data_IF_680301131245
#
_entry.id   IF_680301131245
#
_cell.length_a   1.000
_cell.length_b   1.000
_cell.length_c   1.000
_cell.angle_alpha   90.00
_cell.angle_beta   90.00
_cell.angle_gamma   90.00
#
_symmetry.space_group_name_H-M   'P 1'
#
loop_
_entity.id
_entity.type
_entity.pdbx_description
1 polymer ?
#
# COMPACT_ATOMS: atom_id res chain seq x y z
N UNK A 1 27.74 -5.01 18.29
CA UNK A 1 26.12 -5.92 18.87
C UNK A 1 25.84 -6.65 17.71
N UNK A 2 24.89 -8.02 17.88
CA UNK A 2 24.55 -9.04 17.03
C UNK A 2 23.14 -8.35 16.96
N UNK A 3 22.27 -7.76 15.64
CA UNK A 3 20.81 -7.94 15.67
C UNK A 3 20.32 -9.05 16.07
N UNK A 4 19.31 -8.24 16.63
CA UNK A 4 17.95 -8.95 17.33
C UNK A 4 16.45 -8.12 17.40
N UNK A 5 15.28 -8.76 17.36
CA UNK A 5 14.04 -8.57 17.95
C UNK A 5 13.76 -9.05 19.01
N UNK A 6 12.84 -7.41 20.17
CA UNK A 6 12.27 -8.24 21.14
C UNK A 6 11.04 -8.37 21.13
N UNK A 7 10.42 -9.89 21.26
CA UNK A 7 8.80 -9.47 21.21
C UNK A 7 8.66 -9.74 23.24
N UNK A 8 7.72 -8.42 23.15
CA UNK A 8 7.36 -7.79 24.81
C UNK A 8 6.01 -7.87 24.58
N UNK A 9 5.02 -7.49 25.58
CA UNK A 9 4.26 -6.80 26.01
C UNK A 9 3.00 -8.02 26.66
N UNK A 10 1.71 -8.04 26.53
CA UNK A 10 0.94 -8.42 27.53
C UNK A 10 0.85 -10.08 26.91
N UNK A 11 1.84 -11.14 27.44
CA UNK A 11 2.75 -11.97 26.63
C UNK A 11 3.09 -12.79 27.94
N UNK A 12 2.70 -14.08 28.02
CA UNK A 12 3.47 -14.78 29.42
C UNK A 12 5.15 -15.12 29.12
N UNK A 13 5.46 -15.01 28.37
CA UNK A 13 6.99 -15.25 27.82
C UNK A 13 7.84 -14.81 26.66
N UNK A 14 8.17 -13.68 27.02
CA UNK A 14 8.75 -12.41 25.92
C UNK A 14 9.98 -12.69 25.73
N UNK A 15 10.46 -12.93 24.58
CA UNK A 15 11.59 -13.43 23.84
C UNK A 15 12.26 -12.56 23.39
N UNK A 16 13.59 -12.72 22.92
CA UNK A 16 15.21 -12.14 21.90
C UNK A 16 14.77 -13.12 21.08
N UNK A 17 14.61 -12.66 19.11
CA UNK A 17 15.31 -13.53 18.85
C UNK A 17 15.97 -12.60 17.92
N UNK A 18 17.28 -14.23 17.71
CA UNK A 18 18.16 -13.06 16.32
C UNK A 18 17.86 -13.61 15.30
N UNK A 19 18.90 -12.61 13.93
CA UNK A 19 18.14 -13.56 13.13
C UNK A 19 18.53 -15.08 12.55
N UNK A 20 19.37 -15.75 13.26
CA UNK A 20 19.49 -17.16 13.22
C UNK A 20 18.31 -17.66 13.83
N UNK A 21 17.38 -17.44 15.08
CA UNK A 21 16.41 -17.82 14.87
C UNK A 21 15.50 -17.60 14.11
N UNK A 22 15.23 -16.53 13.66
CA UNK A 22 14.54 -15.89 12.42
C UNK A 22 14.70 -17.24 10.75
N UNK A 23 15.91 -17.26 10.62
CA UNK A 23 15.94 -18.21 9.61
C UNK A 23 15.83 -19.24 9.78
N UNK A 24 15.23 -19.89 11.03
CA UNK A 24 15.00 -21.58 11.76
C UNK A 24 13.60 -21.54 11.41
N UNK A 25 12.82 -20.50 11.45
CA UNK A 25 11.00 -20.53 11.15
C UNK A 25 10.65 -21.10 9.75
N UNK A 26 9.81 -21.70 9.44
CA UNK A 26 9.46 -22.05 7.76
C UNK A 26 9.73 -20.51 6.90
N UNK A 27 10.34 -20.79 5.83
CA UNK A 27 10.46 -19.59 4.83
C UNK A 27 9.19 -19.34 4.43
N UNK A 28 8.32 -18.33 3.95
CA UNK A 28 7.46 -17.96 2.99
C UNK A 28 7.70 -17.44 1.61
N UNK A 29 7.33 -16.90 0.60
CA UNK A 29 7.56 -16.15 -0.22
C UNK A 29 5.90 -15.89 -0.60
N UNK A 30 5.88 -14.06 -0.46
CA UNK A 30 4.51 -13.47 -0.80
C UNK A 30 4.96 -11.96 -1.88
N UNK A 31 4.37 -12.45 -3.25
CA UNK A 31 4.17 -11.03 -3.56
C UNK A 31 3.41 -10.06 -3.34
N UNK A 32 3.36 -8.86 -3.08
CA UNK A 32 2.78 -7.96 -2.34
C UNK A 32 3.12 -6.75 -2.58
N UNK A 33 2.56 -5.86 -3.03
CA UNK A 33 2.35 -4.79 -3.29
C UNK A 33 2.47 -3.56 -2.17
N UNK A 34 3.33 -2.66 -1.99
CA UNK A 34 3.44 -1.66 -1.15
C UNK A 34 3.15 -0.29 -1.60
N UNK A 35 1.96 0.15 -1.70
CA UNK A 35 1.47 1.41 -1.82
C UNK A 35 1.11 2.65 -0.36
N UNK A 36 2.02 4.03 -0.51
CA UNK A 36 1.95 4.86 0.01
C UNK A 36 1.06 5.26 0.02
N UNK A 37 0.18 5.67 1.38
CA UNK A 37 -1.10 6.67 1.62
C UNK A 37 -1.09 7.73 1.21
N UNK A 38 0.21 8.80 0.68
CA UNK A 38 0.42 9.66 -0.16
C UNK A 38 0.35 9.43 -1.54
N UNK A 39 0.28 8.48 -1.68
CA UNK A 39 0.24 8.22 -3.29
C UNK A 39 -0.47 9.51 -4.19
N UNK A 40 -0.28 9.51 -5.26
CA UNK A 40 -0.83 10.85 -6.31
C UNK A 40 -1.20 12.10 -5.27
N UNK A 41 -0.50 12.39 -3.77
CA UNK A 41 -0.79 13.40 -3.45
C UNK A 41 -0.28 14.74 -4.22
N UNK A 42 0.35 15.07 -5.16
CA UNK A 42 0.51 16.47 -5.99
C UNK A 42 -0.52 16.16 -6.00
N UNK A 43 -1.41 16.07 -7.27
CA UNK A 43 -2.64 16.33 -8.04
C UNK A 43 -3.79 16.89 -7.29
N UNK A 44 -3.67 16.06 -5.69
CA UNK A 44 -4.29 16.92 -4.54
C UNK A 44 -4.11 17.95 -4.51
N UNK A 45 -2.84 18.48 -4.30
CA UNK A 45 -2.39 19.85 -3.74
C UNK A 45 -2.67 20.86 -4.92
N UNK A 46 -2.53 20.60 -6.24
CA UNK A 46 -3.20 21.63 -7.28
C UNK A 46 -4.28 21.99 -6.67
N UNK A 47 -5.29 21.24 -6.43
CA UNK A 47 -6.62 21.50 -6.51
C UNK A 47 -6.54 22.41 -5.13
N UNK A 48 -6.21 22.68 -3.95
CA UNK A 48 -5.83 23.33 -2.67
C UNK A 48 -4.59 22.21 -2.11
N UNK A 49 -3.95 23.41 -1.70
CA UNK A 49 -2.66 22.87 -0.82
C UNK A 49 -2.84 22.34 0.24
N UNK A 50 -2.09 20.94 0.26
CA UNK A 50 -1.69 19.94 1.14
C UNK A 50 -0.63 19.75 1.92
N UNK A 51 -0.23 19.98 3.16
CA UNK A 51 1.06 19.28 3.98
C UNK A 51 1.60 18.03 3.57
N UNK A 52 2.28 17.62 3.16
CA UNK A 52 3.14 16.53 2.43
C UNK A 52 4.43 16.54 1.98
N UNK A 53 5.22 15.30 1.90
CA UNK A 53 6.38 15.22 0.57
C UNK A 53 5.47 14.96 -0.65
N UNK A 54 5.43 16.12 -1.63
CA UNK A 54 5.14 15.78 -2.79
C UNK A 54 5.21 14.22 -3.19
N UNK A 55 3.87 13.58 -3.85
CA UNK A 55 4.00 12.04 -4.79
C UNK A 55 3.25 12.35 -5.66
N UNK A 56 3.80 11.89 -6.88
CA UNK A 56 2.79 11.72 -8.24
C UNK A 56 2.74 10.24 -8.29
N UNK A 57 2.80 9.58 -9.00
CA UNK A 57 1.31 8.34 -9.59
C UNK A 57 2.90 6.88 -9.13
N UNK A 58 3.77 7.56 -8.92
CA UNK A 58 4.86 6.48 -8.69
C UNK A 58 5.18 6.46 -7.22
N UNK A 59 4.82 6.45 -6.17
CA UNK A 59 4.71 6.41 -4.88
C UNK A 59 3.85 4.51 -4.42
N UNK A 60 4.45 4.07 -5.03
CA UNK A 60 3.75 2.61 -5.27
C UNK A 60 5.47 1.09 -5.66
N UNK A 61 5.17 0.17 -4.89
CA UNK A 61 6.00 -1.01 -5.86
C UNK A 61 5.42 -2.31 -5.71
N UNK A 62 5.61 -2.97 -6.32
CA UNK A 62 5.36 -4.75 -5.92
C UNK A 62 6.73 -5.03 -6.17
N UNK A 63 6.80 -6.16 -5.08
CA UNK A 63 7.97 -7.13 -4.86
C UNK A 63 7.84 -8.67 -4.19
N UNK A 64 8.33 -9.67 -4.38
CA UNK A 64 8.32 -10.26 -3.53
C UNK A 64 9.34 -10.86 -2.62
N UNK A 65 7.92 -10.80 -1.57
CA UNK A 65 8.83 -10.44 -0.11
C UNK A 65 8.92 -11.96 0.64
N UNK A 66 10.12 -12.38 0.79
CA UNK A 66 10.49 -13.55 1.61
C UNK A 66 11.17 -13.69 3.36
N UNK A 67 10.55 -14.20 4.12
CA UNK A 67 10.07 -13.98 5.57
C UNK A 67 9.81 -15.23 6.31
N UNK A 68 9.63 -15.19 7.55
CA UNK A 68 8.76 -15.45 8.52
C UNK A 68 7.30 -15.22 8.68
N UNK A 69 6.22 -15.66 8.48
CA UNK A 69 5.20 -15.69 9.02
C UNK A 69 4.92 -14.97 10.43
N UNK A 70 4.11 -14.01 10.53
CA UNK A 70 4.17 -13.42 11.82
C UNK A 70 3.61 -14.69 12.73
N UNK A 71 2.54 -15.04 12.43
CA UNK A 71 1.87 -15.58 12.98
C UNK A 71 2.53 -17.01 13.26
N UNK A 72 3.35 -17.77 12.81
CA UNK A 72 4.60 -18.53 13.57
C UNK A 72 5.34 -17.83 14.51
N UNK A 73 5.80 -16.62 14.45
CA UNK A 73 6.51 -15.68 15.48
C UNK A 73 5.92 -15.88 16.75
N UNK A 74 4.57 -15.41 16.66
CA UNK A 74 4.01 -15.03 17.41
C UNK A 74 3.16 -16.17 18.28
N UNK A 75 3.45 -17.84 17.59
CA UNK A 75 3.08 -18.91 18.19
C UNK A 75 3.85 -19.32 19.04
N UNK A 76 5.51 -19.21 18.93
CA UNK A 76 7.07 -19.21 19.53
C UNK A 76 6.92 -18.37 20.82
N UNK A 77 5.87 -17.24 20.97
CA UNK A 77 5.51 -16.60 22.09
C UNK A 77 4.01 -17.43 23.28
N UNK A 78 3.65 -18.20 22.41
CA UNK A 78 2.19 -18.76 23.11
C UNK A 78 1.29 -18.22 22.72
N UNK A 79 1.22 -17.39 21.31
CA UNK A 79 -0.16 -16.77 20.87
C UNK A 79 -0.51 -17.73 19.75
N UNK A 80 -1.65 -18.58 20.09
CA UNK A 80 -1.84 -19.41 18.73
C UNK A 80 -2.67 -18.59 17.77
N UNK A 81 -1.69 -19.48 16.44
CA UNK A 81 -2.81 -18.78 15.27
C UNK A 81 -4.10 -18.44 15.17
N UNK A 82 -4.65 -18.01 14.23
CA UNK A 82 -6.21 -16.90 14.64
C UNK A 82 -6.43 -16.72 15.65
N UNK A 83 -5.95 -16.38 16.40
CA UNK A 83 -6.31 -15.69 18.17
C UNK A 83 -6.29 -14.13 17.70
N UNK A 84 -7.66 -13.33 18.56
CA UNK A 84 -7.83 -12.00 18.54
C UNK A 84 -7.46 -11.21 19.46
N UNK A 85 -7.59 -12.19 20.80
CA UNK A 85 -6.39 -11.68 21.82
C UNK A 85 -5.95 -12.21 22.66
N UNK A 86 -4.58 -12.39 23.05
CA UNK A 86 -4.70 -12.89 25.02
C UNK A 86 -5.26 -13.18 25.67
N UNK A 87 -4.52 -13.84 26.96
CA UNK A 87 -5.70 -14.32 28.31
C UNK A 87 -4.64 -12.66 28.91
N UNK A 88 -4.10 -12.02 28.50
CA UNK A 88 -3.32 -11.05 29.36
C UNK A 88 -4.16 -9.75 28.73
N UNK A 89 -5.31 -9.76 27.59
CA UNK A 89 -6.12 -9.05 27.05
C UNK A 89 -5.23 -8.45 25.97
N UNK A 90 -4.23 -8.20 25.42
CA UNK A 90 -3.17 -7.93 24.27
C UNK A 90 -4.28 -8.44 22.65
N UNK A 91 -4.57 -6.96 22.58
CA UNK A 91 -5.70 -6.88 21.10
C UNK A 91 -5.00 -6.71 20.03
N UNK A 92 -3.63 -6.29 19.71
CA UNK A 92 -2.76 -5.19 18.79
C UNK A 92 -1.25 -5.68 18.80
N UNK A 93 -0.80 -6.16 17.90
CA UNK A 93 0.56 -5.91 17.43
C UNK A 93 1.40 -5.05 17.16
N UNK A 94 1.53 -4.16 17.70
CA UNK A 94 3.08 -3.08 17.61
C UNK A 94 4.46 -3.49 17.13
N UNK A 95 4.60 -2.55 16.03
CA UNK A 95 6.12 -2.73 15.80
C UNK A 95 6.99 -1.37 15.85
N UNK A 96 8.10 -1.55 16.23
CA UNK A 96 9.49 -0.25 16.78
C UNK A 96 9.74 -0.60 15.72
N UNK A 97 10.22 0.99 15.24
CA UNK A 97 11.58 0.51 14.28
C UNK A 97 12.93 1.23 15.13
N UNK A 98 14.17 0.91 14.56
CA UNK A 98 15.51 1.61 14.95
C UNK A 98 15.91 2.82 15.28
N UNK A 99 14.71 3.37 14.06
CA UNK A 99 15.52 5.09 13.74
C UNK A 99 14.79 5.73 14.74
N UNK A 100 15.01 7.10 14.17
CA UNK A 100 14.60 8.30 14.98
C UNK A 100 14.06 9.18 14.29
N UNK A 101 12.78 9.79 14.26
CA UNK A 101 11.67 10.47 13.61
C UNK A 101 11.90 11.58 14.83
N UNK A 102 11.61 13.25 13.75
CA UNK A 102 11.41 14.45 14.68
C UNK A 102 10.09 14.39 14.97
N UNK A 103 9.28 13.77 14.34
CA UNK A 103 7.65 13.61 14.93
C UNK A 103 7.58 12.73 16.20
N UNK A 104 8.49 12.15 16.49
CA UNK A 104 8.43 11.36 17.87
C UNK A 104 9.35 11.89 18.90
N UNK A 105 9.98 13.38 18.49
CA UNK A 105 10.95 13.84 19.64
C UNK A 105 12.54 13.21 19.63
N UNK A 106 12.42 12.66 18.17
CA UNK A 106 13.87 11.35 18.57
C UNK A 106 14.01 10.30 18.73
N UNK A 107 12.51 10.00 19.08
CA UNK A 107 11.92 8.36 19.31
C UNK A 107 11.48 7.71 18.02
N UNK A 108 11.39 6.32 18.22
CA UNK A 108 10.96 5.72 17.10
C UNK A 108 9.73 5.69 16.17
N UNK A 109 10.11 5.66 14.88
CA UNK A 109 8.97 4.89 14.13
C UNK A 109 7.91 3.49 14.35
N UNK A 110 6.61 3.80 14.91
CA UNK A 110 5.67 2.88 15.33
C UNK A 110 4.30 2.54 14.47
N UNK A 111 4.12 1.58 14.25
CA UNK A 111 3.05 1.30 13.82
C UNK A 111 2.28 -0.08 14.46
N UNK A 112 1.11 -0.16 14.62
CA UNK A 112 0.47 -1.45 15.44
C UNK A 112 -0.53 -2.32 13.47
N UNK A 113 -1.12 -3.34 13.84
CA UNK A 113 -2.55 -4.11 13.29
C UNK A 113 -2.85 -4.79 14.66
N UNK A 114 -4.09 -5.14 14.26
CA UNK A 114 -4.74 -5.91 15.32
C UNK A 114 -4.55 -7.00 15.31
N UNK A 115 -4.44 -8.06 16.56
CA UNK A 115 -4.33 -9.31 16.85
C UNK A 115 -4.78 -10.40 15.53
N UNK A 116 -5.93 -10.15 15.68
CA UNK A 116 -6.99 -10.83 14.28
C UNK A 116 -5.94 -10.90 13.37
N UNK A 117 -5.36 -10.33 12.40
CA UNK A 117 -4.65 -9.78 11.43
C UNK A 117 -2.99 -10.82 11.47
N UNK A 118 -2.75 -10.03 12.80
CA UNK A 118 -0.98 -10.49 12.73
C UNK A 118 -0.90 -12.41 12.91
N UNK A 119 -2.14 -12.95 14.06
CA UNK A 119 -2.24 -13.83 13.99
C UNK A 119 -2.97 -15.10 12.86
N UNK A 120 -3.56 -14.75 11.86
CA UNK A 120 -3.85 -15.26 10.73
C UNK A 120 -3.03 -15.53 9.92
N UNK A 121 -2.22 -16.83 9.99
CA UNK A 121 -1.39 -17.06 8.74
C UNK A 121 -2.64 -17.12 7.05
N UNK A 122 -3.07 -16.38 6.76
CA UNK A 122 -3.76 -16.75 5.70
C UNK A 122 -3.85 -14.66 5.11
N UNK A 123 -3.25 -14.10 5.85
CA UNK A 123 -2.99 -12.76 5.88
C UNK A 123 -1.75 -12.45 5.44
N UNK A 124 -0.83 -13.53 5.78
CA UNK A 124 0.55 -13.27 5.16
C UNK A 124 1.48 -12.14 5.48
N UNK A 125 0.93 -11.35 7.07
CA UNK A 125 1.67 -10.87 7.48
C UNK A 125 3.63 -11.20 7.46
N UNK A 126 4.40 -10.98 7.23
CA UNK A 126 5.60 -11.50 7.17
C UNK A 126 6.59 -10.64 8.10
N UNK A 127 7.33 -11.40 8.30
CA UNK A 127 8.57 -10.46 9.02
C UNK A 127 9.86 -11.32 7.78
N UNK A 128 10.02 -9.71 7.51
CA UNK A 128 10.65 -9.89 5.72
C UNK A 128 12.23 -9.56 5.63
N UNK A 129 13.21 -10.90 5.41
CA UNK A 129 14.59 -10.51 5.08
C UNK A 129 15.14 -10.79 3.98
N UNK A 130 14.35 -10.97 2.77
CA UNK A 130 14.52 -10.85 1.42
C UNK A 130 13.61 -9.96 0.85
N UNK A 131 13.61 -9.39 -0.39
CA UNK A 131 13.41 -8.86 -1.30
C UNK A 131 13.61 -9.16 -2.86
N UNK A 132 12.82 -9.65 -3.60
CA UNK A 132 13.34 -10.35 -5.07
C UNK A 132 14.25 -11.35 -5.23
N UNK A 133 14.45 -12.09 -4.13
CA UNK A 133 15.05 -13.27 -4.02
C UNK A 133 16.72 -12.78 -3.57
N UNK A 134 16.57 -11.61 -3.20
CA UNK A 134 18.01 -10.87 -2.63
C UNK A 134 17.69 -10.35 -1.21
N UNK A 135 19.07 -10.40 -0.53
CA UNK A 135 18.95 -10.15 0.88
C UNK A 135 18.35 -8.82 0.82
N UNK A 136 17.58 -8.16 2.06
CA UNK A 136 16.60 -7.05 2.26
C UNK A 136 18.08 -6.05 1.96
N UNK A 137 17.97 -4.74 1.47
CA UNK A 137 18.71 -3.75 1.15
C UNK A 137 18.17 -2.58 2.91
N UNK A 138 19.30 -1.97 2.86
CA UNK A 138 19.31 -0.81 3.84
C UNK A 138 17.73 -0.13 3.95
N UNK A 139 17.49 0.84 2.37
CA UNK A 139 16.87 1.34 2.49
C UNK A 139 14.53 1.04 2.37
N UNK A 140 15.12 -0.75 2.60
CA UNK A 140 14.02 -1.38 2.52
C UNK A 140 13.96 -1.88 3.99
N UNK A 141 14.87 -1.68 5.05
CA UNK A 141 14.54 -2.26 6.13
C UNK A 141 15.51 -3.45 6.55
N UNK A 142 16.85 -3.44 5.84
CA UNK A 142 17.69 -4.34 6.56
C UNK A 142 18.06 -4.99 8.15
N UNK A 143 18.10 -5.20 8.81
CA UNK A 143 18.31 -6.92 8.35
C UNK A 143 17.15 -7.54 8.31
N UNK A 144 16.03 -6.71 9.12
CA UNK A 144 14.41 -7.63 9.02
C UNK A 144 13.32 -6.03 9.33
N UNK A 145 12.10 -6.39 8.07
CA UNK A 145 10.89 -5.96 8.44
C UNK A 145 9.85 -6.51 8.23
N UNK A 146 8.73 -5.93 8.93
CA UNK A 146 7.51 -5.81 8.50
C UNK A 146 6.52 -6.34 7.14
N UNK A 147 6.32 -6.55 6.29
CA UNK A 147 5.36 -6.77 5.28
C UNK A 147 3.70 -7.14 6.14
N UNK A 148 3.14 -6.14 5.71
CA UNK A 148 1.53 -6.29 5.92
C UNK A 148 0.55 -6.44 4.66
N UNK A 149 0.40 -7.34 3.80
CA UNK A 149 -0.10 -7.30 2.19
C UNK A 149 -1.91 -7.03 2.93
N UNK A 150 -2.04 -6.08 1.41
CA UNK A 150 -3.60 -5.34 1.41
C UNK A 150 -3.17 -4.19 2.49
N UNK A 151 -2.83 -3.73 3.23
CA UNK A 151 -2.74 -2.67 4.27
C UNK A 151 -1.83 -1.37 3.68
N UNK A 152 -1.93 -0.21 3.79
CA UNK A 152 -0.97 0.79 3.62
C UNK A 152 0.65 0.99 3.75
N UNK A 153 1.21 0.93 3.30
CA UNK A 153 2.48 1.07 3.37
C UNK A 153 3.12 1.09 4.68
N UNK A 154 2.59 2.57 4.92
CA UNK A 154 3.30 3.18 6.24
C UNK A 154 2.78 1.85 7.73
N UNK A 155 1.99 0.87 7.47
CA UNK A 155 2.25 -0.30 8.52
C UNK A 155 3.36 -1.14 8.42
N UNK A 156 3.45 -1.12 7.38
CA UNK A 156 5.06 -2.18 7.13
C UNK A 156 6.35 -1.60 7.58
N UNK A 157 6.61 -1.44 8.87
CA UNK A 157 7.69 -0.99 10.06
C UNK A 157 8.66 -1.87 8.90
N UNK A 158 9.68 -1.18 9.17
CA UNK A 158 11.05 -0.78 8.31
C UNK A 158 12.35 -1.23 9.62
N UNK A 159 12.93 -1.64 9.90
CA UNK A 159 14.57 -1.57 10.63
C UNK A 159 14.27 -1.98 12.07
N UNK A 160 13.33 -3.51 11.88
CA UNK A 160 12.56 -3.48 13.33
C UNK A 160 13.86 -3.76 14.06
N UNK A 161 12.75 -3.44 15.74
CA UNK A 161 13.75 -3.54 17.02
C UNK A 161 12.55 -4.34 17.78
N UNK A 162 11.66 -3.89 17.84
CA UNK A 162 10.57 -4.54 18.71
C UNK A 162 9.46 -5.26 17.98
N UNK A 163 8.45 -6.21 18.66
CA UNK A 163 7.42 -6.12 18.66
C UNK A 163 6.59 -6.14 19.36
N UNK A 164 5.70 -5.04 20.17
CA UNK A 164 5.13 -5.14 21.61
C UNK A 164 3.70 -5.97 21.66
N UNK A 165 3.00 -6.93 22.26
CA UNK A 165 1.98 -7.04 21.87
C UNK A 165 0.93 -6.38 23.05
N UNK A 166 0.00 -5.21 22.97
CA UNK A 166 -0.56 -4.42 23.22
C UNK A 166 -2.18 -4.69 23.49
N UNK A 167 -2.72 -3.99 24.52
CA UNK A 167 -4.44 -4.05 24.31
C UNK A 167 -4.79 -3.25 23.54
N UNK A 168 -4.39 -2.11 23.38
CA UNK A 168 -5.03 -1.12 22.28
C UNK A 168 -3.91 -0.29 21.40
N UNK A 169 -4.65 0.06 20.02
CA UNK A 169 -4.12 0.45 19.30
C UNK A 169 -2.69 0.97 19.32
N UNK A 170 -1.48 1.02 18.51
CA UNK A 170 -0.27 1.74 18.66
C UNK A 170 -0.63 3.30 19.26
N UNK A 171 0.00 4.24 20.12
CA UNK A 171 -0.29 5.45 20.31
C UNK A 171 0.77 6.14 19.83
N UNK A 172 1.83 5.56 18.61
CA UNK A 172 2.45 6.43 18.53
C UNK A 172 2.37 7.84 17.44
N UNK A 173 2.75 8.81 16.94
CA UNK A 173 2.24 9.58 16.12
C UNK A 173 1.88 9.61 14.77
N UNK A 174 2.46 8.45 14.24
CA UNK A 174 2.18 7.94 13.05
C UNK A 174 0.64 7.25 12.67
N UNK A 175 0.13 6.84 14.25
CA UNK A 175 -0.87 6.20 14.00
C UNK A 175 -1.88 7.06 14.44
N UNK A 176 -1.98 7.88 15.54
CA UNK A 176 -2.72 8.60 16.20
C UNK A 176 -2.54 10.16 15.28
N UNK A 177 -1.59 10.63 15.19
CA UNK A 177 -1.68 12.10 14.32
C UNK A 177 -1.20 12.17 12.62
N UNK A 178 -1.42 11.00 12.31
CA UNK A 178 -1.04 10.64 10.62
C UNK A 178 -1.63 10.17 9.98
N UNK A 179 -1.49 9.34 8.92
CA UNK A 179 -2.49 8.17 8.29
C UNK A 179 -3.68 8.08 8.51
N UNK A 180 -4.70 9.42 8.66
CA UNK A 180 -6.11 9.26 8.68
C UNK A 180 -7.06 10.16 7.92
N UNK A 181 -7.89 9.23 6.79
CA UNK A 181 -9.00 9.95 6.34
C UNK A 181 -9.79 10.85 6.30
N UNK A 182 -9.45 12.28 6.59
CA UNK A 182 -10.45 12.84 6.69
C UNK A 182 -11.50 13.87 5.49
N UNK A 183 -12.49 14.16 5.82
CA UNK A 183 -13.75 14.53 4.87
C UNK A 183 -13.12 16.74 4.31
N UNK A 184 -13.50 16.46 3.33
CA UNK A 184 -13.12 17.80 2.60
C UNK A 184 -12.90 19.27 3.43
N UNK A 185 -14.46 19.21 4.46
CA UNK A 185 -14.57 20.69 5.47
C UNK A 185 -13.62 20.26 6.48
N UNK A 186 -12.62 19.48 6.95
CA UNK A 186 -11.73 19.62 7.82
C UNK A 186 -10.26 20.53 7.49
N UNK A 187 -9.79 20.96 8.20
CA UNK A 187 -8.53 21.51 7.94
C UNK A 187 -7.29 21.73 9.29
N UNK A 188 -6.66 22.80 9.25
CA UNK A 188 -5.69 22.42 10.36
C UNK A 188 -6.31 23.47 11.75
N UNK A 189 -7.50 24.03 11.78
CA UNK A 189 -7.86 25.06 12.23
C UNK A 189 -8.52 23.90 13.29
N UNK A 190 -9.40 23.24 12.48
CA UNK A 190 -11.00 22.43 13.73
C UNK A 190 -10.43 20.81 13.17
N UNK A 191 -9.17 20.47 13.04
CA UNK A 191 -8.59 19.27 13.10
C UNK A 191 -8.83 18.35 13.98
N UNK A 192 -9.90 17.41 14.61
CA UNK A 192 -9.84 16.24 15.54
C UNK A 192 -9.47 15.00 15.44
N UNK A 193 -7.95 14.78 15.11
CA UNK A 193 -7.65 12.86 14.80
C UNK A 193 -8.33 11.81 15.75
N UNK A 194 -9.10 12.53 16.92
CA UNK A 194 -9.39 11.56 17.44
C UNK A 194 -10.90 10.86 16.27
N UNK A 195 -11.62 11.83 16.18
CA UNK A 195 -12.67 11.14 14.53
C UNK A 195 -12.74 10.58 14.00
N UNK A 196 -11.24 10.34 13.72
CA UNK A 196 -10.96 9.52 12.71
C UNK A 196 -10.05 7.84 12.95
N UNK A 197 -10.36 6.48 12.32
CA UNK A 197 -9.79 5.73 12.89
C UNK A 197 -8.40 5.83 11.92
N UNK A 198 -7.29 5.01 12.37
CA UNK A 198 -5.56 4.46 11.70
C UNK A 198 -6.51 4.19 10.35
N UNK A 199 -5.56 4.69 9.11
CA UNK A 199 -6.32 4.21 8.14
C UNK A 199 -5.08 3.04 7.68
N UNK A 200 -5.77 1.39 7.44
CA UNK A 200 -4.81 0.24 7.57
C UNK A 200 -5.13 -0.21 5.94
N UNK A 201 -6.56 -0.69 5.68
CA UNK A 201 -6.62 -1.09 4.23
C UNK A 201 -7.08 0.45 3.14
N UNK A 202 -6.76 -0.21 1.88
CA UNK A 202 -7.15 1.19 1.11
C UNK A 202 -7.84 0.72 -0.35
N UNK A 203 -8.42 2.02 -0.81
CA UNK A 203 -9.64 1.68 -1.81
C UNK A 203 -9.01 1.54 -3.28
N UNK A 204 -9.33 0.99 -3.93
CA UNK A 204 -9.03 0.67 -5.50
C UNK A 204 -8.76 2.02 -6.51
N UNK A 205 -7.09 1.88 -6.82
CA UNK A 205 -6.44 2.74 -7.06
C UNK A 205 -6.49 2.04 -8.44
N UNK A 206 -5.88 3.10 -9.40
CA UNK A 206 -5.27 2.98 -11.14
C UNK A 206 -4.52 3.99 -10.89
N UNK A 207 -3.67 4.03 -12.08
CA UNK A 207 -3.01 5.07 -13.08
C UNK A 207 -2.06 4.63 -14.11
N UNK A 208 -2.75 5.66 -15.15
CA UNK A 208 -1.93 5.31 -16.45
C UNK A 208 -0.06 5.96 -16.34
N UNK A 209 0.69 5.52 -16.43
CA UNK A 209 2.07 5.12 -16.68
C UNK A 209 2.82 5.71 -17.88
N UNK A 210 2.55 4.73 -18.70
CA UNK A 210 2.96 4.93 -20.24
C UNK A 210 2.93 6.40 -21.03
N UNK A 211 2.16 7.30 -20.05
CA UNK A 211 2.31 8.60 -20.92
C UNK A 211 2.45 9.62 -19.26
N UNK A 212 3.12 10.49 -19.48
CA UNK A 212 3.13 11.70 -18.79
C UNK A 212 2.47 12.56 -18.55
N UNK A 213 1.73 13.46 -18.02
CA UNK A 213 0.38 14.41 -17.92
C UNK A 213 0.16 15.43 -19.26
N UNK A 214 1.38 15.45 -20.16
CA UNK A 214 1.82 16.24 -21.03
C UNK A 214 2.08 15.24 -22.16
N UNK A 215 1.70 14.42 -23.38
CA UNK A 215 2.51 14.12 -23.78
C UNK A 215 2.80 15.00 -25.27
N UNK A 216 3.37 14.78 -26.01
CA UNK A 216 3.44 15.14 -28.09
C UNK A 216 3.41 14.02 -29.01
N UNK A 217 2.41 13.34 -28.91
CA UNK A 217 2.01 11.90 -29.58
C UNK A 217 2.09 12.67 -31.10
N UNK A 218 2.61 11.30 -32.25
CA UNK A 218 1.83 11.44 -33.47
C UNK A 218 0.89 10.53 -33.90
N UNK A 219 -0.08 11.29 -34.12
CA UNK A 219 -1.56 10.60 -34.99
C UNK A 219 -1.14 8.92 -35.52
N UNK A 220 -2.35 8.43 -34.60
CA UNK A 220 -2.15 6.95 -35.00
C UNK A 220 -2.59 6.23 -33.61
N UNK A 221 -1.94 5.02 -33.70
CA UNK A 221 -2.32 3.95 -32.73
C UNK A 221 -1.07 4.22 -32.07
N UNK A 222 -1.54 3.94 -30.10
CA UNK A 222 -0.89 4.30 -28.78
C UNK A 222 -1.02 3.27 -28.52
N UNK A 223 0.13 2.74 -27.27
CA UNK A 223 -0.42 1.80 -26.55
C UNK A 223 -0.46 2.42 -25.09
N UNK A 224 -1.63 2.35 -24.20
CA UNK A 224 -1.76 2.63 -22.90
C UNK A 224 -1.62 1.63 -21.83
N UNK A 225 -0.79 2.03 -21.11
CA UNK A 225 -0.24 0.67 -19.93
C UNK A 225 -0.04 1.65 -18.24
N UNK A 226 -0.25 0.95 -17.73
CA UNK A 226 -0.43 1.69 -15.95
C UNK A 226 -0.79 0.67 -14.92
N UNK A 227 -1.14 0.64 -13.85
CA UNK A 227 -0.76 -0.04 -12.81
C UNK A 227 -2.35 0.10 -12.08
N UNK A 228 -3.23 -0.53 -11.67
CA UNK A 228 -4.67 -1.18 -10.77
C UNK A 228 -4.24 -1.86 -9.39
N UNK A 229 -4.45 -1.83 -8.28
CA UNK A 229 -4.17 -2.46 -7.00
C UNK A 229 -5.64 -1.55 -6.05
N UNK A 230 -6.25 -3.13 -5.12
CA UNK A 230 -6.69 -2.43 -3.96
C UNK A 230 -6.39 -3.39 -3.03
N UNK A 231 -6.45 -2.50 -1.59
CA UNK A 231 -6.31 -3.18 -0.44
C UNK A 231 -7.18 -4.45 0.11
N UNK A 232 -6.41 -4.95 1.34
CA UNK A 232 -7.79 -5.92 1.64
C UNK A 232 -7.27 -7.08 0.75
N UNK A 233 -6.64 -7.68 -0.12
CA UNK A 233 -6.33 -8.91 -1.31
C UNK A 233 -7.39 -8.88 -2.18
N UNK A 234 -8.35 -7.72 -2.51
CA UNK A 234 -9.06 -7.60 -3.28
C UNK A 234 -8.48 -7.37 -4.71
N UNK A 235 -8.44 -8.49 -5.69
CA UNK A 235 -8.29 -8.32 -6.93
C UNK A 235 -9.14 -6.98 -7.98
N UNK A 236 -8.15 -6.80 -9.02
CA UNK A 236 -9.11 -5.96 -10.28
C UNK A 236 -9.94 -6.62 -11.31
N UNK A 237 -11.44 -6.72 -11.05
CA UNK A 237 -12.33 -7.55 -11.94
C UNK A 237 -12.17 -6.21 -13.04
N UNK A 238 -12.37 -5.16 -12.95
CA UNK A 238 -12.05 -4.50 -14.46
C UNK A 238 -11.33 -3.38 -14.33
N UNK A 239 -10.91 -2.55 -15.64
CA UNK A 239 -10.41 -1.56 -15.53
C UNK A 239 -11.18 -0.89 -17.02
N UNK A 240 -10.95 0.06 -17.07
CA UNK A 240 -11.86 1.13 -18.32
C UNK A 240 -10.65 2.18 -18.72
N UNK A 241 -10.54 2.36 -19.60
CA UNK A 241 -9.82 3.25 -20.34
C UNK A 241 -10.75 4.08 -21.01
N UNK A 242 -10.74 5.83 -21.58
CA UNK A 242 -11.64 6.39 -22.15
C UNK A 242 -10.21 7.45 -22.59
N UNK A 243 -10.72 7.72 -24.11
CA UNK A 243 -9.88 8.72 -24.81
C UNK A 243 -10.83 9.65 -25.34
N UNK A 244 -12.01 10.23 -24.85
CA UNK A 244 -12.67 11.25 -24.41
C UNK A 244 -13.46 11.83 -23.41
N UNK A 245 -11.98 12.16 -22.53
CA UNK A 245 -12.61 12.70 -21.65
C UNK A 245 -13.10 12.26 -20.02
N UNK A 246 -13.83 10.65 -20.41
CA UNK A 246 -14.50 9.70 -19.71
C UNK A 246 -16.12 9.88 -20.26
N UNK A 247 -16.06 9.76 -21.08
CA UNK A 247 -17.86 9.32 -22.00
C UNK A 247 -18.27 8.48 -22.46
N UNK A 248 -16.83 7.94 -23.10
CA UNK A 248 -16.63 6.40 -23.57
C UNK A 248 -15.88 5.66 -22.83
N UNK A 249 -16.11 4.14 -22.52
CA UNK A 249 -15.07 3.29 -22.52
C UNK A 249 -14.57 2.06 -23.00
N UNK A 250 -13.16 1.40 -22.91
CA UNK A 250 -12.79 0.71 -23.49
C UNK A 250 -12.19 -0.35 -22.64
N UNK A 251 -12.61 -1.64 -21.87
CA UNK A 251 -11.90 -2.48 -21.21
C UNK A 251 -10.61 -2.58 -21.47
N UNK A 252 -9.54 -2.48 -21.31
CA UNK A 252 -8.19 -2.80 -21.07
C UNK A 252 -8.07 -3.93 -20.31
N UNK A 253 -6.83 -4.72 -21.20
CA UNK A 253 -6.35 -5.88 -21.10
C UNK A 253 -5.75 -5.77 -19.55
N UNK A 254 -5.66 -6.83 -18.45
CA UNK A 254 -5.33 -7.43 -17.24
C UNK A 254 -3.87 -7.86 -17.07
N UNK A 255 -2.69 -7.72 -16.48
CA UNK A 255 -1.64 -8.98 -16.59
C UNK A 255 -1.43 -8.91 -15.06
N UNK A 256 -0.26 -9.56 -14.67
CA UNK A 256 0.41 -10.26 -13.50
C UNK A 256 1.47 -11.17 -14.03
N UNK A 257 1.22 -11.97 -14.02
CA UNK A 257 2.41 -13.10 -14.27
C UNK A 257 2.61 -13.11 -16.05
N UNK A 258 3.85 -12.87 -16.45
CA UNK A 258 3.99 -13.41 -17.94
C UNK A 258 3.11 -14.77 -18.22
N UNK A 259 2.61 -14.67 -19.38
CA UNK A 259 1.91 -15.86 -20.19
C UNK A 259 0.96 -17.06 -19.07
N UNK A 260 0.52 -16.15 -18.11
CA UNK A 260 -0.84 -16.59 -17.07
C UNK A 260 -2.21 -15.69 -17.49
N UNK A 261 -3.17 -16.26 -17.75
CA UNK A 261 -4.30 -15.27 -17.81
C UNK A 261 -4.52 -15.03 -16.54
N UNK A 262 -4.85 -13.66 -15.93
CA UNK A 262 -5.16 -12.82 -15.25
C UNK A 262 -6.78 -12.94 -14.95
N UNK A 263 -7.19 -13.85 -13.55
CA UNK A 263 -8.12 -13.89 -13.32
C UNK A 263 -8.75 -13.37 -11.61
N UNK A 264 -9.43 -12.52 -11.46
CA UNK A 264 -9.80 -11.90 -10.29
C UNK A 264 -9.82 -12.54 -9.24
N UNK A 265 -9.65 -13.08 -7.93
CA UNK A 265 -9.96 -13.57 -6.80
C UNK A 265 -9.57 -15.42 -7.36
N UNK A 266 -9.18 -16.06 -8.61
CA UNK A 266 -8.11 -16.96 -9.07
C UNK A 266 -6.94 -17.35 -8.07
N UNK A 267 -7.03 -18.75 -7.24
CA UNK A 267 -5.48 -19.18 -7.01
C UNK A 267 -4.35 -19.20 -7.44
N UNK A 268 -4.36 -18.71 -8.89
CA UNK A 268 -3.64 -18.12 -10.00
C UNK A 268 -3.28 -16.90 -10.11
N UNK A 269 -3.76 -16.57 -8.97
CA UNK A 269 -3.37 -14.39 -9.29
C UNK A 269 -2.47 -14.27 -7.42
N UNK A 270 -2.25 -13.09 -7.82
CA UNK A 270 -1.59 -12.72 -6.74
C UNK A 270 -2.11 -11.38 -5.79
N UNK A 271 -3.65 -12.29 -5.11
CA UNK A 271 -4.01 -11.33 -4.44
C UNK A 271 -3.88 -10.17 -3.41
N UNK A 272 -2.13 -10.26 -3.73
CA UNK A 272 -1.93 -8.88 -2.54
C UNK A 272 -0.76 -7.92 -3.63
N UNK A 273 -0.76 -8.21 -4.92
CA UNK A 273 0.13 -7.47 -5.86
C UNK A 273 -1.40 -6.56 -6.80
N UNK A 274 -0.34 -5.40 -7.16
CA UNK A 274 -0.82 -4.79 -8.05
C UNK A 274 -1.26 -5.82 -9.79
N UNK A 275 -1.97 -5.22 -10.51
CA UNK A 275 -2.23 -5.77 -11.65
C UNK A 275 -2.18 -4.86 -12.65
N UNK A 276 -1.47 -5.30 -13.61
CA UNK A 276 -0.77 -4.07 -14.84
C UNK A 276 -1.81 -4.29 -16.00
N UNK A 277 -1.91 -3.08 -15.95
CA UNK A 277 -3.11 -2.85 -17.49
C UNK A 277 -2.67 -2.19 -19.02
N UNK A 278 -3.05 -2.77 -19.62
CA UNK A 278 -2.80 -2.69 -21.55
C UNK A 278 -3.92 -1.86 -22.34
N UNK A 279 -3.95 -0.67 -22.96
CA UNK A 279 -5.09 -0.80 -24.16
C UNK A 279 -4.45 0.10 -24.91
N UNK A 280 -4.93 -0.47 -26.70
CA UNK A 280 -4.85 0.27 -27.73
C UNK A 280 -5.46 1.32 -27.48
N UNK A 281 -5.35 2.62 -28.53
CA UNK A 281 -6.07 3.43 -29.10
C UNK A 281 -5.47 3.95 -29.95
N UNK A 282 -6.28 4.52 -30.92
CA UNK A 282 -5.91 5.16 -32.19
C UNK A 282 -6.18 7.00 -32.00
N UNK A 283 -5.31 7.70 -31.35
CA UNK A 283 -5.10 8.84 -31.22
C UNK A 283 -4.89 9.95 -32.40
N UNK A 284 -6.33 10.41 -33.17
CA UNK A 284 -6.33 11.58 -34.19
C UNK A 284 -6.60 12.83 -34.13
N UNK A 285 -6.81 13.22 -32.49
CA UNK A 285 -6.73 14.85 -32.17
C UNK A 285 -6.41 14.82 -31.12
N UNK A 286 -5.47 15.96 -30.31
CA UNK A 286 -5.63 16.25 -29.00
C UNK A 286 -6.25 15.48 -28.03
N UNK A 287 -6.55 14.79 -27.24
CA UNK A 287 -7.39 14.33 -26.24
C UNK A 287 -6.98 14.49 -24.96
N UNK A 288 -7.81 14.08 -23.96
CA UNK A 288 -7.88 13.62 -22.39
C UNK A 288 -8.43 12.18 -22.83
N UNK A 289 -7.02 11.35 -22.08
CA UNK A 289 -6.88 9.89 -21.52
C UNK A 289 -7.36 10.02 -20.14
N UNK A 290 -8.48 9.21 -19.73
CA UNK A 290 -8.44 9.02 -17.96
C UNK A 290 -8.95 7.45 -18.22
N UNK A 291 -8.43 6.96 -16.94
CA UNK A 291 -8.11 4.99 -16.76
C UNK A 291 -9.24 5.32 -14.99
N UNK A 292 -9.76 4.33 -14.64
CA UNK A 292 -10.28 4.06 -13.74
C UNK A 292 -10.69 2.45 -13.44
N UNK A 293 -10.15 2.13 -12.35
CA UNK A 293 -10.34 0.58 -12.00
C UNK A 293 -11.90 -0.05 -11.05
N UNK A 294 -11.88 -1.26 -10.92
CA UNK A 294 -13.14 -1.84 -10.45
C UNK A 294 -12.45 -3.03 -9.90
N UNK A 295 -13.17 -3.26 -8.29
CA UNK A 295 -11.97 -4.11 -8.06
C UNK A 295 -13.34 -5.47 -7.77
N UNK A 296 -13.08 -6.66 -7.12
CA UNK A 296 -14.22 -7.97 -7.05
C UNK A 296 -15.28 -7.47 -6.42
N UNK A 297 -15.27 -6.50 -5.29
CA UNK A 297 -16.49 -6.05 -4.30
C UNK A 297 -17.10 -5.07 -5.11
N UNK A 298 -16.82 -4.57 -6.38
CA UNK A 298 -18.10 -3.92 -7.07
C UNK A 298 -17.38 -2.31 -6.28
N UNK A 299 -16.18 -2.21 -6.07
CA UNK A 299 -15.42 -0.72 -5.45
C UNK A 299 -15.09 0.11 -6.48
N UNK A 300 -15.61 1.33 -6.54
CA UNK A 300 -15.20 2.18 -7.76
C UNK A 300 -14.38 3.30 -7.38
N UNK A 301 -13.61 4.12 -8.18
CA UNK A 301 -12.93 5.05 -8.20
C UNK A 301 -14.03 6.81 -8.06
N UNK A 302 -13.52 7.38 -7.08
CA UNK A 302 -14.43 8.98 -7.33
C UNK A 302 -13.68 9.66 -8.70
N UNK A 303 -14.41 10.71 -9.55
CA UNK A 303 -14.43 10.97 -10.95
C UNK A 303 -13.72 12.55 -10.60
N UNK A 304 -14.03 13.36 -9.23
CA UNK A 304 -13.03 14.06 -8.92
C UNK A 304 -12.39 13.88 -7.73
N UNK A 305 -11.43 14.66 -7.64
CA UNK A 305 -10.72 15.11 -6.50
C UNK A 305 -11.24 15.65 -5.06
N UNK A 306 -12.14 16.68 -5.40
CA UNK A 306 -13.02 17.70 -4.82
C UNK A 306 -13.02 16.78 -3.46
N UNK A 307 -14.12 16.10 -4.10
CA UNK A 307 -15.03 15.08 -3.43
C UNK A 307 -14.27 13.85 -2.14
N UNK A 308 -12.85 13.79 -2.50
CA UNK A 308 -11.80 13.34 -1.96
C UNK A 308 -10.77 13.83 -1.40
N UNK A 309 -10.84 15.00 -1.25
CA UNK A 309 -9.73 16.10 -1.08
C UNK A 309 -9.96 15.84 0.63
N UNK A 310 -8.63 15.93 1.30
CA UNK A 310 -7.71 16.00 2.61
C UNK A 310 -6.90 16.68 2.48
N UNK A 311 -6.63 17.42 4.15
CA UNK A 311 -5.78 18.11 4.11
C UNK A 311 -4.25 17.65 4.56
N UNK A 312 -4.36 16.14 4.73
CA UNK A 312 -3.06 15.14 4.32
C UNK A 312 -2.50 14.72 3.05
N UNK A 313 -3.51 15.29 2.50
CA UNK A 313 -3.45 14.58 0.60
C UNK A 313 -2.99 12.96 0.60
N UNK A 314 -3.73 12.23 1.31
CA UNK A 314 -3.50 10.98 1.28
C UNK A 314 -5.03 10.17 0.64
N UNK A 315 -4.63 9.12 -0.18
CA UNK A 315 -5.72 8.44 -0.66
C UNK A 315 -6.40 8.89 -1.99
N UNK A 316 -5.10 9.51 -2.86
CA UNK A 316 -6.14 10.21 -3.76
C UNK A 316 -5.98 9.45 -5.12
N UNK A 317 -7.59 8.60 -5.01
CA UNK A 317 -7.88 7.75 -5.97
C UNK A 317 -8.57 8.22 -7.08
N UNK A 318 -8.52 9.08 -7.37
CA UNK A 318 -9.53 10.20 -8.56
C UNK A 318 -8.91 9.37 -10.16
N UNK A 319 -9.60 9.23 -10.70
CA UNK A 319 -9.94 8.76 -11.53
C UNK A 319 -8.58 9.67 -12.31
N UNK A 320 -7.37 8.60 -13.40
CA UNK A 320 -6.27 9.48 -13.36
C UNK A 320 -6.24 10.16 -14.97
N UNK A 321 -6.33 11.00 -15.55
CA UNK A 321 -6.39 12.02 -16.63
C UNK A 321 -5.51 12.64 -16.75
N UNK A 322 -4.94 11.83 -18.19
CA UNK A 322 -3.24 12.43 -19.40
C UNK A 322 -3.92 13.34 -20.18
N UNK A 323 -3.25 14.37 -20.69
CA UNK A 323 -3.71 15.25 -21.42
C UNK A 323 -2.51 14.47 -22.76
N UNK A 324 -3.10 14.55 -23.78
CA UNK A 324 -2.29 14.06 -25.17
C UNK A 324 -2.25 14.94 -26.13
N UNK A 325 -1.40 15.80 -26.79
CA UNK A 325 -1.08 16.71 -27.57
C UNK A 325 -0.70 16.31 -28.99
N UNK A 326 -1.20 16.33 -30.40
CA UNK A 326 -0.77 16.16 -31.23
C UNK A 326 -0.14 16.87 -32.08
N UNK A 327 1.45 16.81 -31.82
CA UNK A 327 2.72 17.22 -32.63
C UNK A 327 2.44 17.29 -34.09
N UNK A 328 2.08 18.49 -34.60
CA UNK A 328 2.33 19.10 -35.90
C UNK A 328 3.75 18.87 -36.40
N UNK A 329 4.18 17.93 -37.04
CA UNK A 329 5.49 18.01 -37.78
C UNK A 329 5.89 18.71 -38.57
N UNK A 330 6.67 20.03 -37.98
CA UNK A 330 6.81 21.11 -39.06
C UNK A 330 7.98 20.73 -40.07
N UNK A 331 6.73 20.33 -41.20
CA UNK A 331 7.72 19.86 -42.29
C UNK A 331 9.14 21.63 -42.79
#
# INVERSE_FOLDING_TARGET
>A
MIYSVYITGLIGNPKQLFMKDIWKLPKYTVTATLQCAGNRRTAMSRIRKVKGVGWDVAAIGNAIWSGAKLADVLELVGIPKCSHATPSGGKHVEFVSIDKCKEENGGPYKASIPLSQAANPEADVLLAYEMNGETLNRDHGYPLRVIVPGVIGARSVKWLDSINIIAEECQGFFMQKDYKMFPPSVDWDNINWSTRRPQMDFPVQCAICSLDDVNMVKPGKITIKGYAVSGGGRGIERLDVSIDGGKTWVEASKLQKPGIPYISDSESSDKWAWVLFEAEADIRQSTEIVAKAVDIAGNVQPENVEVIWNLRGILNTSWHRVHVRIGHSNL
#
